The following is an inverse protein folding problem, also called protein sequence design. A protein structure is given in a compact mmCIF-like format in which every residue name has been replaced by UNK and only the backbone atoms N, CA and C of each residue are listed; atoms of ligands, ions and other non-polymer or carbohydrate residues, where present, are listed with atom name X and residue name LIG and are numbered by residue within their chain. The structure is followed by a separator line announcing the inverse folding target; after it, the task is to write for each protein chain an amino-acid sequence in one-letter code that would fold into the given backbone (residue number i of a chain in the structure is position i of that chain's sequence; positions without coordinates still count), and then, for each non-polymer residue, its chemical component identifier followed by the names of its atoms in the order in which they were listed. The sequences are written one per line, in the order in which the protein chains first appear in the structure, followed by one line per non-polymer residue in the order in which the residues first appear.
data_IF_913917446644
#
_entry.id   IF_913917446644
#
_cell.length_a   1.000
_cell.length_b   1.000
_cell.length_c   1.000
_cell.angle_alpha   90.00
_cell.angle_beta   90.00
_cell.angle_gamma   90.00
#
_symmetry.space_group_name_H-M   'P 1'
#
loop_
_entity.id
_entity.type
_entity.pdbx_description
1 polymer ?
#
# COMPACT_ATOMS: atom_id res chain seq x y z
N UNK A 1 -6.09 12.83 8.31
CA UNK A 1 -5.00 12.99 9.53
C UNK A 1 -4.07 13.85 8.43
N UNK A 2 -3.89 15.50 8.77
CA UNK A 2 -3.24 16.48 7.62
C UNK A 2 -1.79 16.88 8.07
N UNK A 3 -0.99 17.17 6.89
CA UNK A 3 -0.06 18.18 7.70
C UNK A 3 0.20 18.59 6.41
N UNK A 4 0.61 20.07 6.40
CA UNK A 4 1.47 20.73 5.40
C UNK A 4 3.02 20.62 5.45
N UNK A 5 3.71 20.48 4.92
CA UNK A 5 5.43 20.68 4.52
C UNK A 5 5.87 21.38 3.76
N UNK A 6 5.94 22.30 4.11
CA UNK A 6 6.60 23.84 3.84
C UNK A 6 5.50 24.19 3.19
N UNK A 7 6.28 25.11 2.00
CA UNK A 7 4.88 25.99 0.95
C UNK A 7 5.08 25.41 -0.38
N UNK A 8 5.42 23.80 -0.42
CA UNK A 8 5.09 23.41 -1.67
C UNK A 8 4.43 21.76 -1.39
N UNK A 9 3.92 21.66 -0.24
CA UNK A 9 3.40 20.04 -0.61
C UNK A 9 2.62 20.26 0.87
N UNK A 10 1.49 19.70 0.73
CA UNK A 10 0.08 19.28 1.52
C UNK A 10 -0.44 17.95 1.50
N UNK A 11 -0.34 17.33 2.75
CA UNK A 11 -0.94 16.25 2.44
C UNK A 11 -2.28 15.86 3.21
N UNK A 12 -2.74 15.10 3.17
CA UNK A 12 -4.06 14.33 4.06
C UNK A 12 -3.89 13.04 3.62
N UNK A 13 -4.33 12.56 4.27
CA UNK A 13 -4.39 10.58 4.81
C UNK A 13 -5.70 10.32 5.10
N UNK A 14 -6.24 9.45 4.53
CA UNK A 14 -7.51 8.57 5.35
C UNK A 14 -7.48 7.39 4.79
N UNK A 15 -8.49 6.76 6.01
CA UNK A 15 -8.49 4.95 5.52
C UNK A 15 -9.26 4.83 4.49
N UNK A 16 -9.25 3.78 4.04
CA UNK A 16 -10.22 3.21 2.48
C UNK A 16 -10.60 2.04 2.92
N UNK A 17 -11.74 1.64 2.39
CA UNK A 17 -12.04 0.69 2.33
C UNK A 17 -11.43 -0.74 1.22
N UNK A 18 -10.37 -1.14 1.22
CA UNK A 18 -9.75 -1.86 0.23
C UNK A 18 -9.28 -1.79 -0.79
N UNK A 19 -9.68 -0.50 -1.26
CA UNK A 19 -9.08 -0.42 -2.57
C UNK A 19 -8.13 1.45 -1.89
N UNK A 20 -7.05 1.42 -3.00
CA UNK A 20 -6.51 2.17 -3.10
C UNK A 20 -7.16 3.72 -3.36
N UNK A 21 -7.21 4.78 -2.63
CA UNK A 21 -8.29 5.70 -3.69
C UNK A 21 -7.27 7.25 -3.37
N UNK A 22 -6.80 8.33 -4.26
CA UNK A 22 -6.14 9.33 -4.54
C UNK A 22 -6.79 10.27 -5.04
N UNK A 23 -6.46 11.68 -4.72
CA UNK A 23 -7.26 12.76 -4.97
C UNK A 23 -5.66 13.50 -5.01
N UNK A 24 -5.62 14.20 -6.41
CA UNK A 24 -4.00 15.17 -6.42
C UNK A 24 -4.05 15.85 -7.26
N UNK A 25 -3.50 16.90 -6.99
CA UNK A 25 -3.01 18.16 -7.87
C UNK A 25 -1.36 18.63 -7.66
N UNK A 26 -1.21 18.95 -8.81
CA UNK A 26 0.00 19.72 -8.85
C UNK A 26 0.26 21.08 -10.00
N UNK A 27 0.53 21.72 -9.17
CA UNK A 27 0.30 23.17 -9.70
C UNK A 27 -1.13 23.66 -10.38
N UNK A 28 -1.87 23.27 -9.42
CA UNK A 28 -3.31 23.38 -9.42
C UNK A 28 -3.83 22.71 -10.80
N UNK A 29 -3.45 21.71 -11.12
CA UNK A 29 -4.32 20.45 -12.17
C UNK A 29 -4.28 19.50 -11.61
N UNK A 30 -5.69 18.95 -11.50
CA UNK A 30 -5.91 17.63 -11.26
C UNK A 30 -5.33 16.42 -12.04
N UNK A 31 -4.39 15.82 -11.24
CA UNK A 31 -3.63 14.52 -11.60
C UNK A 31 -4.56 13.33 -10.99
N UNK A 32 -5.64 12.92 -11.97
CA UNK A 32 -6.98 12.15 -11.77
C UNK A 32 -6.40 10.56 -11.18
N UNK A 33 -5.31 10.38 -12.31
CA UNK A 33 -4.56 9.09 -12.48
C UNK A 33 -3.39 9.00 -11.52
N UNK A 34 -2.92 10.31 -10.37
CA UNK A 34 -2.17 10.66 -9.79
C UNK A 34 -0.68 10.40 -10.44
N UNK A 35 0.43 9.78 -10.02
CA UNK A 35 1.41 9.68 -10.25
C UNK A 35 2.78 9.50 -9.92
N UNK A 36 4.20 10.15 -10.09
CA UNK A 36 5.08 9.92 -9.14
C UNK A 36 4.99 10.45 -8.09
N UNK A 37 4.25 11.42 -7.98
CA UNK A 37 4.28 12.41 -6.61
C UNK A 37 2.97 11.91 -5.70
N UNK A 38 2.31 11.46 -6.39
CA UNK A 38 1.05 10.59 -5.37
C UNK A 38 2.16 9.21 -4.53
N UNK A 39 3.03 8.61 -5.51
CA UNK A 39 3.41 7.20 -5.38
C UNK A 39 4.62 8.08 -4.43
N UNK A 40 5.56 8.83 -4.50
CA UNK A 40 6.32 9.64 -3.29
C UNK A 40 5.49 9.32 -1.97
N UNK A 41 4.26 9.92 -1.76
CA UNK A 41 3.87 10.14 -0.26
C UNK A 41 3.96 8.63 -0.07
N UNK A 42 2.93 8.03 -0.82
CA UNK A 42 2.36 6.97 -0.79
C UNK A 42 3.11 5.73 -0.27
N UNK A 43 4.66 6.07 -0.75
CA UNK A 43 5.21 4.79 -0.65
C UNK A 43 6.00 4.86 0.73
N UNK A 44 5.70 6.30 1.28
CA UNK A 44 6.69 6.46 2.40
C UNK A 44 5.90 6.32 3.56
N UNK A 45 4.24 6.52 3.46
CA UNK A 45 3.59 6.40 4.27
C UNK A 45 3.01 4.36 4.22
N UNK A 46 3.63 3.70 3.05
CA UNK A 46 3.14 2.51 3.04
C UNK A 46 4.38 1.97 3.85
N UNK A 47 5.42 1.88 3.40
CA UNK A 47 6.48 2.14 4.46
C UNK A 47 6.62 1.41 5.68
N UNK A 48 6.17 2.96 6.35
CA UNK A 48 6.25 3.08 7.67
C UNK A 48 4.95 1.98 8.09
N UNK A 49 3.59 1.95 7.91
CA UNK A 49 2.81 1.03 8.67
C UNK A 49 3.09 -0.56 8.17
N UNK A 50 3.22 -0.90 6.73
CA UNK A 50 4.09 -2.54 6.61
C UNK A 50 4.96 -2.79 7.69
N UNK A 51 6.09 -2.16 8.08
CA UNK A 51 7.22 -1.82 8.94
C UNK A 51 6.23 -2.28 10.24
N UNK A 52 5.25 -1.35 10.99
CA UNK A 52 4.62 -1.49 11.78
C UNK A 52 4.26 -3.06 12.46
N UNK A 53 3.15 -2.79 11.31
CA UNK A 53 2.23 -4.23 11.05
C UNK A 53 3.34 -5.01 11.30
N UNK A 54 4.51 -5.80 10.21
CA UNK A 54 4.74 -7.22 10.48
C UNK A 54 6.04 -6.99 11.94
N UNK A 55 6.72 -5.84 12.56
CA UNK A 55 6.73 -6.05 13.43
C UNK A 55 6.15 -6.17 14.80
N UNK A 56 4.90 -6.23 14.28
CA UNK A 56 3.95 -6.29 15.63
C UNK A 56 3.44 -7.73 15.13
N UNK A 57 3.56 -8.55 14.35
CA UNK A 57 2.57 -9.73 13.53
C UNK A 57 3.85 -10.14 13.18
N UNK A 58 4.93 -11.39 12.82
CA UNK A 58 5.99 -11.62 11.81
C UNK A 58 4.99 -12.63 11.27
N UNK A 59 4.08 -13.30 11.20
CA UNK A 59 3.40 -14.39 10.34
C UNK A 59 2.67 -13.61 9.79
N UNK A 60 2.23 -12.02 9.61
CA UNK A 60 1.83 -11.54 8.73
C UNK A 60 1.99 -11.29 7.58
N UNK A 61 3.00 -11.11 7.28
CA UNK A 61 3.47 -11.07 5.94
C UNK A 61 2.89 -9.94 5.04
N UNK A 62 2.79 -8.84 5.69
CA UNK A 62 1.86 -8.27 5.10
C UNK A 62 2.77 -7.40 3.98
N UNK A 63 2.22 -6.77 2.74
CA UNK A 63 2.76 -6.46 1.76
C UNK A 63 2.49 -4.90 1.36
N UNK A 64 3.34 -4.22 0.74
CA UNK A 64 3.06 -2.89 0.74
C UNK A 64 2.07 -2.39 -0.36
N UNK A 65 1.60 -3.83 -1.12
CA UNK A 65 0.16 -3.06 -2.04
C UNK A 65 -0.83 -3.18 -1.06
N UNK A 66 -0.79 -4.23 -0.53
CA UNK A 66 -1.91 -4.74 1.03
C UNK A 66 -1.97 -3.70 1.64
N UNK A 67 -1.10 -2.84 2.05
CA UNK A 67 -1.17 -1.64 3.16
C UNK A 67 -1.65 -0.30 1.94
N UNK A 68 -1.17 -0.12 0.74
CA UNK A 68 -1.52 1.07 -0.13
C UNK A 68 -3.23 0.40 -0.27
N UNK A 69 -3.80 -0.44 -0.38
CA UNK A 69 -4.83 -0.67 -1.09
C UNK A 69 -6.22 -0.47 0.33
N UNK A 70 -5.34 0.27 1.48
CA UNK A 70 -6.20 0.72 2.63
C UNK A 70 -5.98 2.16 2.88
N UNK A 71 -5.65 2.91 1.85
CA UNK A 71 -5.41 4.37 1.79
C UNK A 71 -6.05 5.09 0.90
N UNK A 72 -6.48 6.13 1.20
CA UNK A 72 -6.80 7.48 0.68
C UNK A 72 -5.99 8.60 0.87
N UNK A 73 -5.50 8.97 -0.23
CA UNK A 73 -3.94 10.11 -0.09
C UNK A 73 -4.72 11.06 -0.73
N UNK A 74 -4.50 12.15 -0.12
CA UNK A 74 -4.68 13.82 -0.87
C UNK A 74 -3.23 14.29 -1.14
N UNK A 75 -3.03 14.62 -2.13
CA UNK A 75 -1.73 15.53 -2.20
C UNK A 75 -1.86 16.65 -2.81
N UNK A 76 -1.33 17.59 -2.71
CA UNK A 76 -1.31 18.95 -3.39
C UNK A 76 0.07 19.31 -3.36
N UNK A 77 0.72 19.31 -4.56
CA UNK A 77 2.20 19.60 -4.77
C UNK A 77 2.27 20.71 -5.58
N UNK A 78 3.53 21.68 -5.54
CA UNK A 78 4.01 22.79 -6.24
C UNK A 78 5.49 21.68 -7.03
N UNK A 79 5.73 21.82 -8.53
CA UNK A 79 6.97 20.82 -8.68
C UNK A 79 7.46 21.75 -9.88
N UNK A 80 8.70 21.71 -10.27
CA UNK A 80 8.95 22.33 -10.89
C UNK A 80 9.60 21.99 -12.10
N UNK A 81 8.88 23.00 -14.03
CA UNK A 81 8.95 22.50 -15.15
C UNK A 81 7.98 20.73 -14.69
N UNK A 82 6.47 20.83 -14.95
CA UNK A 82 6.34 19.43 -14.37
C UNK A 82 5.86 18.77 -15.63
N UNK A 83 6.46 17.28 -15.94
CA UNK A 83 6.37 16.51 -17.15
C UNK A 83 4.85 15.69 -16.84
N UNK A 84 3.84 15.51 -18.02
CA UNK A 84 2.68 14.89 -17.77
C UNK A 84 2.71 13.32 -18.69
N UNK A 85 1.84 12.76 -18.93
CA UNK A 85 1.92 11.51 -19.83
C UNK A 85 1.29 11.84 -20.94
N UNK A 86 0.23 12.55 -20.80
CA UNK A 86 -0.44 13.60 -22.17
C UNK A 86 -0.93 14.97 -21.89
N UNK A 87 -1.56 15.72 -22.57
CA UNK A 87 -2.12 17.13 -22.74
C UNK A 87 -2.84 16.93 -22.00
N UNK A 88 -3.93 16.13 -21.61
CA UNK A 88 -4.75 15.80 -20.38
C UNK A 88 -4.53 16.24 -18.95
N UNK A 89 -3.11 15.61 -18.93
CA UNK A 89 -1.86 16.07 -17.72
C UNK A 89 -3.02 14.92 -16.44
N UNK A 90 -3.21 13.96 -16.64
CA UNK A 90 -4.09 13.44 -16.03
C UNK A 90 -2.71 12.47 -15.14
N UNK A 91 -1.59 12.19 -15.17
CA UNK A 91 -0.61 11.72 -14.44
C UNK A 91 0.32 12.54 -14.43
N UNK A 92 0.97 13.06 -13.44
CA UNK A 92 2.77 13.48 -13.30
C UNK A 92 3.47 12.45 -13.98
N UNK A 93 4.10 12.31 -14.52
CA UNK A 93 5.80 11.42 -15.06
C UNK A 93 6.97 11.85 -14.05
N UNK A 94 7.30 13.14 -13.84
CA UNK A 94 8.29 13.81 -13.22
C UNK A 94 9.05 12.98 -12.59
N UNK A 95 10.45 13.21 -12.90
CA UNK A 95 10.95 12.06 -11.49
C UNK A 95 11.32 12.84 -10.06
N UNK A 96 11.13 11.95 -9.33
CA UNK A 96 11.38 12.40 -7.84
C UNK A 96 12.44 13.83 -7.36
N UNK A 97 13.59 13.12 -8.11
CA UNK A 97 14.54 13.99 -8.17
C UNK A 97 14.72 15.32 -8.96
N UNK A 98 13.82 15.71 -9.56
CA UNK A 98 13.24 16.92 -11.02
C UNK A 98 11.70 17.62 -9.99
N UNK A 99 11.97 17.12 -9.21
CA UNK A 99 10.35 18.37 -7.90
C UNK A 99 10.88 19.43 -7.63
N UNK A 100 11.96 19.98 -7.85
CA UNK A 100 12.80 21.04 -6.99
C UNK A 100 12.42 21.19 -5.47
N UNK A 101 12.11 20.03 -5.17
CA UNK A 101 11.71 20.27 -3.38
C UNK A 101 11.59 18.77 -2.97
N UNK A 102 12.10 18.78 -1.94
CA UNK A 102 11.79 17.40 -0.97
C UNK A 102 10.49 17.08 -0.15
N UNK A 103 10.07 16.28 0.23
CA UNK A 103 9.05 16.17 1.18
C UNK A 103 8.84 14.77 1.87
N UNK A 104 9.32 14.65 2.96
CA UNK A 104 9.80 13.68 3.69
C UNK A 104 8.06 13.85 4.56
N UNK A 105 7.71 12.77 4.70
CA UNK A 105 6.47 12.80 5.68
C UNK A 105 6.89 13.45 6.78
N UNK A 106 6.07 14.16 7.76
CA UNK A 106 6.34 14.12 9.25
C UNK A 106 5.82 12.89 10.27
N UNK A 107 6.52 12.70 11.02
CA UNK A 107 6.83 11.85 12.01
C UNK A 107 5.59 11.75 12.87
N UNK A 108 5.22 13.10 13.02
CA UNK A 108 4.16 12.99 14.53
C UNK A 108 2.86 12.68 13.25
N UNK A 109 2.66 13.04 11.80
CA UNK A 109 1.97 12.64 10.85
C UNK A 109 1.66 11.06 10.68
N UNK A 110 2.98 10.07 10.74
CA UNK A 110 2.79 9.20 10.48
C UNK A 110 2.71 8.05 11.69
N UNK A 111 3.01 9.03 13.06
CA UNK A 111 2.51 8.43 14.64
C UNK A 111 0.72 8.20 14.21
N UNK A 112 0.14 9.68 13.68
CA UNK A 112 -1.26 9.55 13.69
C UNK A 112 -2.04 8.73 13.18
N UNK A 113 -1.25 8.22 11.60
CA UNK A 113 -1.46 7.30 10.81
C UNK A 113 -1.50 5.76 11.48
N UNK A 114 -0.38 5.36 12.54
CA UNK A 114 -0.36 4.60 13.41
C UNK A 114 -1.70 4.08 14.70
N UNK A 115 -2.40 5.26 14.62
CA UNK A 115 -3.02 5.48 15.71
C UNK A 115 -4.69 5.56 14.73
N UNK A 116 -4.67 5.49 13.67
CA UNK A 116 -5.84 5.93 13.01
C UNK A 116 -6.33 4.11 12.77
N UNK A 117 -6.13 3.16 13.56
CA UNK A 117 -6.86 1.69 12.88
C UNK A 117 -6.23 0.72 12.13
N UNK A 118 -5.43 1.30 11.13
CA UNK A 118 -5.25 1.10 10.14
C UNK A 118 -4.22 -0.11 10.10
N UNK A 119 -3.55 -0.48 11.38
CA UNK A 119 -2.77 -1.06 11.89
C UNK A 119 -3.25 -2.50 12.51
N UNK A 120 -4.66 -1.77 13.26
CA UNK A 120 -5.67 -2.69 13.73
C UNK A 120 -6.27 -3.75 12.68
N UNK A 121 -6.60 -2.59 11.23
CA UNK A 121 -7.62 -3.67 10.13
C UNK A 121 -6.73 -4.49 9.36
N UNK A 122 -5.36 -4.24 9.35
CA UNK A 122 -4.64 -4.70 8.42
C UNK A 122 -3.94 -6.36 9.29
N UNK A 123 -4.23 -5.98 10.51
CA UNK A 123 -3.59 -7.05 11.38
C UNK A 123 -5.19 -8.43 11.01
N UNK A 124 -6.07 -8.05 11.62
CA UNK A 124 -7.37 -8.30 11.28
C UNK A 124 -7.68 -9.25 9.64
N UNK A 125 -7.44 -8.34 8.80
CA UNK A 125 -7.06 -8.64 7.43
C UNK A 125 -6.26 -10.26 7.16
N UNK A 126 -4.97 -10.10 7.91
CA UNK A 126 -3.90 -11.65 7.55
C UNK A 126 -4.42 -12.27 8.69
N UNK A 127 -4.95 -11.98 9.54
CA UNK A 127 -5.88 -13.32 10.45
C UNK A 127 -6.78 -13.89 9.10
N UNK A 128 -7.54 -12.83 8.86
CA UNK A 128 -8.69 -13.76 7.77
C UNK A 128 -8.21 -14.70 6.89
N UNK A 129 -6.95 -13.76 6.19
CA UNK A 129 -6.02 -14.32 4.83
C UNK A 129 -5.65 -15.54 5.19
N UNK A 130 -4.96 -15.54 6.67
CA UNK A 130 -4.43 -16.92 6.94
C UNK A 130 -5.62 -17.99 7.05
N UNK A 131 -6.57 -17.89 8.12
CA UNK A 131 -7.50 -19.02 8.24
C UNK A 131 -7.99 -19.59 6.79
N UNK A 132 -8.33 -18.73 5.84
CA UNK A 132 -8.91 -19.03 4.28
C UNK A 132 -7.97 -19.64 3.82
N UNK A 133 -6.80 -19.68 4.15
CA UNK A 133 -5.44 -20.55 3.42
C UNK A 133 -5.87 -21.66 4.17
N UNK A 134 -5.58 -21.72 5.33
CA UNK A 134 -5.56 -23.25 5.87
C UNK A 134 -6.83 -24.22 5.80
N UNK A 135 -8.20 -23.41 5.19
CA UNK A 135 -9.35 -23.76 5.12
C UNK A 135 -9.27 -24.09 3.36
N UNK A 136 -8.19 -24.40 2.99
CA UNK A 136 -8.28 -24.68 1.47
C UNK A 136 -7.05 -25.77 1.39
N UNK A 137 -6.49 -26.07 2.36
CA UNK A 137 -5.41 -26.93 2.94
C UNK A 137 -5.79 -28.35 3.23
N UNK A 138 -6.44 -27.92 3.58
CA UNK A 138 -7.82 -28.95 4.91
C UNK A 138 -8.36 -30.28 3.74
N UNK A 139 -8.56 -30.44 2.63
CA UNK A 139 -9.31 -30.97 1.68
C UNK A 139 -9.11 -31.21 0.64
N UNK A 140 -7.65 -32.17 0.36
CA UNK A 140 -7.39 -33.52 -0.49
C UNK A 140 -6.89 -34.71 -0.16
N UNK A 141 -7.27 -35.93 0.77
CA UNK A 141 -6.33 -36.34 1.03
C UNK A 141 -6.39 -37.62 0.25
N UNK A 142 -5.79 -36.99 -0.81
CA UNK A 142 -5.56 -38.06 -2.08
C UNK A 142 -4.27 -39.47 -1.33
N UNK A 143 -5.51 -40.76 -0.58
CA UNK A 143 -4.78 -41.67 -0.47
C UNK A 143 -4.29 -42.36 -1.39
N UNK A 144 -3.01 -42.04 -2.16
CA UNK A 144 -2.70 -42.81 -3.30
C UNK A 144 -2.02 -44.53 -2.36
N UNK A 145 -3.12 -45.26 -2.83
CA UNK A 145 -2.22 -46.87 -2.16
C UNK A 145 -1.46 -47.08 -3.07
N UNK A 146 -0.10 -47.38 -2.83
CA UNK A 146 0.75 -48.25 -3.82
C UNK A 146 1.17 -49.16 -3.08
N UNK A 147 0.80 -50.52 -2.97
CA UNK A 147 1.00 -51.46 -2.00
C UNK A 147 -0.28 -52.91 -2.82
N UNK A 148 -0.09 -53.20 -3.93
CA UNK A 148 -0.61 -54.00 -4.44
C UNK A 148 1.14 -54.87 -5.09
N UNK A 149 1.40 -55.66 -3.80
CA UNK A 149 2.70 -56.57 -4.00
C UNK A 149 1.63 -57.97 -4.89
N UNK A 150 2.18 -58.37 -5.79
CA UNK A 150 1.72 -59.67 -6.76
C UNK A 150 1.82 -60.20 -6.03
N UNK A 151 1.45 -61.65 -5.36
CA UNK A 151 1.93 -63.11 -5.19
C UNK A 151 1.70 -63.90 -6.44
N UNK A 152 2.53 -64.59 -6.32
CA UNK A 152 2.68 -66.05 -6.69
C UNK A 152 3.99 -66.86 -7.16
N UNK A 153 4.49 -67.70 -6.25
CA UNK A 153 6.02 -68.09 -6.64
C UNK A 153 4.93 -69.68 -6.82
N UNK A 154 4.81 -69.87 -7.89
CA UNK A 154 4.20 -71.88 -7.86
C UNK A 154 5.37 -72.15 -9.08
#
# INVERSE_FOLDING_TARGET
IHAKVGDRWEICVSLSDGQFQQVSFVNSIATIKGGTHVDYITNQITAHVMNKVNKKKKDANVKAHTVKNHLWVFVNALIDNPAFDSQTKETLTTRQASFGSKCDVPESMLKDVEKSGIVDTLLSWADFKQSKDLKKTDGTKTQRIRGIVKLEDA
#
